data_IF_239858194623
#
_entry.id   IF_239858194623
#
_cell.length_a   1.000
_cell.length_b   1.000
_cell.length_c   1.000
_cell.angle_alpha   90.00
_cell.angle_beta   90.00
_cell.angle_gamma   90.00
#
_symmetry.space_group_name_H-M   'P 1'
#
loop_
_entity.id
_entity.type
_entity.pdbx_description
1 polymer ?
#
# COMPACT_ATOMS: atom_id res chain seq x y z
N UNK A 1 4.35 -7.97 11.64
CA UNK A 1 5.34 -7.90 9.99
C UNK A 1 4.33 -8.62 9.03
N UNK A 2 3.27 -9.29 9.50
CA UNK A 2 2.06 -10.13 8.46
C UNK A 2 1.82 -9.32 7.52
N UNK A 3 1.43 -8.62 7.37
CA UNK A 3 0.19 -7.83 6.47
C UNK A 3 0.60 -7.37 5.19
N UNK A 4 2.11 -8.04 5.28
CA UNK A 4 2.94 -7.74 3.32
C UNK A 4 3.18 -9.20 3.03
N UNK A 5 2.76 -10.26 3.96
CA UNK A 5 3.57 -11.82 2.92
C UNK A 5 2.67 -12.23 2.25
N UNK A 6 1.44 -11.86 1.80
CA UNK A 6 0.94 -11.88 0.27
C UNK A 6 1.35 -11.75 -0.94
N UNK A 7 1.37 -12.77 -2.22
CA UNK A 7 1.79 -12.06 -3.14
C UNK A 7 1.51 -10.93 -3.82
N UNK A 8 1.79 -9.92 -4.36
CA UNK A 8 1.64 -8.53 -5.34
C UNK A 8 0.19 -8.82 -5.98
N UNK A 9 -1.25 -8.01 -5.89
CA UNK A 9 -2.05 -7.88 -6.49
C UNK A 9 -2.29 -8.08 -7.78
N UNK A 10 -1.04 -7.40 -8.58
CA UNK A 10 -1.01 -6.77 -10.12
C UNK A 10 -0.08 -8.04 -10.34
N UNK A 11 0.99 -8.72 -10.29
CA UNK A 11 1.62 -9.16 -11.21
C UNK A 11 1.88 -10.87 -10.42
N UNK A 12 1.62 -10.83 -9.50
CA UNK A 12 1.02 -12.39 -8.50
C UNK A 12 2.44 -12.64 -8.14
N UNK A 13 3.56 -11.93 -7.90
CA UNK A 13 4.65 -12.58 -8.06
C UNK A 13 4.93 -12.10 -5.77
N UNK A 14 5.61 -13.01 -4.74
CA UNK A 14 5.88 -12.55 -4.21
C UNK A 14 7.41 -12.17 -3.58
N UNK A 15 7.88 -11.13 -3.06
CA UNK A 15 8.39 -10.40 -2.26
C UNK A 15 9.00 -10.73 -1.26
N UNK A 16 10.05 -10.68 -0.38
CA UNK A 16 10.93 -9.92 0.77
C UNK A 16 9.86 -8.24 0.76
N UNK A 17 9.45 -8.57 2.22
CA UNK A 17 8.42 -7.25 2.77
C UNK A 17 8.95 -5.77 2.62
N UNK A 18 9.95 -5.96 2.42
CA UNK A 18 10.41 -4.65 2.11
C UNK A 18 10.36 -3.99 0.73
N UNK A 19 10.31 -4.96 -0.37
CA UNK A 19 10.12 -4.36 -1.85
C UNK A 19 8.23 -4.55 -1.70
N UNK A 20 7.82 -5.18 -1.22
CA UNK A 20 6.02 -5.34 -0.87
C UNK A 20 5.52 -3.45 -0.43
N UNK A 21 4.79 -3.09 -1.03
CA UNK A 21 4.10 -1.43 -0.65
C UNK A 21 2.55 -2.14 -0.56
N UNK A 22 1.83 -1.04 0.60
CA UNK A 22 0.82 -0.84 0.73
C UNK A 22 0.07 0.79 -0.28
N UNK A 23 -0.29 0.23 -1.37
CA UNK A 23 -0.82 0.92 -2.10
C UNK A 23 -2.66 1.51 -2.06
N UNK A 24 -2.45 2.56 -1.63
CA UNK A 24 -3.89 2.99 -1.74
C UNK A 24 -4.73 3.34 -2.81
N UNK A 25 -6.04 2.31 -2.80
CA UNK A 25 -6.64 2.10 -3.94
C UNK A 25 -8.06 2.71 -3.51
N UNK A 26 -8.56 2.66 -2.78
CA UNK A 26 -10.15 2.88 -2.85
C UNK A 26 -10.35 4.04 -1.21
N UNK A 27 -11.23 4.60 -1.30
CA UNK A 27 -11.55 5.56 -0.28
C UNK A 27 -10.65 6.95 0.00
N UNK A 28 -11.08 8.30 0.63
CA UNK A 28 -9.82 9.19 0.79
C UNK A 28 -8.77 8.98 1.69
N UNK A 29 -7.79 8.96 1.14
CA UNK A 29 -6.86 8.91 2.26
C UNK A 29 -6.58 9.47 3.27
N UNK A 30 -6.45 9.32 4.50
CA UNK A 30 -7.23 10.21 6.00
C UNK A 30 -5.32 10.92 6.51
N UNK A 31 -4.42 9.47 6.09
CA UNK A 31 -3.10 10.20 6.49
C UNK A 31 -1.93 8.87 5.44
N UNK A 32 -1.01 9.24 5.73
CA UNK A 32 0.48 8.32 5.45
C UNK A 32 -0.08 7.15 5.89
N UNK A 33 0.30 5.97 5.40
CA UNK A 33 0.65 4.71 6.61
C UNK A 33 2.35 4.72 7.31
N UNK A 34 2.73 5.37 6.93
CA UNK A 34 4.37 5.38 7.17
C UNK A 34 4.54 6.21 8.09
N UNK A 35 3.77 7.57 8.79
CA UNK A 35 3.29 8.24 9.82
C UNK A 35 2.55 7.69 10.62
N UNK A 36 1.60 6.61 10.55
CA UNK A 36 0.93 6.06 11.60
C UNK A 36 1.28 5.91 12.79
N UNK A 37 2.40 5.96 13.23
CA UNK A 37 3.25 5.40 14.64
C UNK A 37 3.72 6.50 15.24
N UNK A 38 3.60 7.98 14.53
CA UNK A 38 3.47 8.91 15.32
C UNK A 38 2.87 9.89 15.81
N UNK A 39 1.48 9.74 15.58
CA UNK A 39 0.54 9.89 15.77
C UNK A 39 -0.52 9.41 17.20
N UNK A 40 0.03 8.27 17.26
CA UNK A 40 -0.75 7.60 18.36
C UNK A 40 -2.09 7.09 18.62
N UNK A 41 -1.99 6.79 16.83
CA UNK A 41 -3.52 5.99 16.36
C UNK A 41 -4.03 4.77 16.74
N UNK A 42 -5.06 4.42 17.60
CA UNK A 42 -5.33 3.10 17.65
C UNK A 42 -5.24 2.02 16.56
N UNK A 43 -4.93 1.35 16.83
CA UNK A 43 -4.52 -0.45 16.29
C UNK A 43 -6.05 -0.47 15.17
N UNK A 44 -6.82 -0.20 15.62
CA UNK A 44 -8.19 -0.36 14.59
C UNK A 44 -7.85 0.61 13.94
N UNK A 45 -7.87 1.79 13.74
CA UNK A 45 -7.92 2.86 13.00
C UNK A 45 -6.74 2.57 11.60
N UNK A 46 -5.42 2.14 12.54
CA UNK A 46 -4.35 1.83 11.94
C UNK A 46 -4.89 0.56 10.52
N UNK A 47 -5.54 -0.63 11.39
CA UNK A 47 -6.49 -2.04 10.48
C UNK A 47 -7.29 -1.29 9.44
N UNK A 48 -8.32 -0.67 9.61
CA UNK A 48 -9.22 0.36 8.36
C UNK A 48 -8.68 1.27 7.48
N UNK A 49 -7.54 1.29 7.63
CA UNK A 49 -6.44 1.96 6.67
C UNK A 49 -6.07 0.96 5.81
N UNK A 50 -5.15 -0.07 6.53
CA UNK A 50 -4.58 -1.21 6.31
C UNK A 50 -5.63 -2.07 4.90
N UNK A 51 -6.88 -1.65 5.36
CA UNK A 51 -8.23 -2.86 4.49
C UNK A 51 -8.31 -1.56 3.23
N UNK A 52 -7.68 -0.54 3.14
CA UNK A 52 -8.63 0.37 2.25
C UNK A 52 -7.22 0.72 0.57
N UNK A 53 -5.98 -0.52 1.49
CA UNK A 53 -4.39 -0.82 0.68
C UNK A 53 -4.49 -2.26 -0.35
N UNK A 54 -4.47 -2.48 -1.70
CA UNK A 54 -3.72 -3.37 -1.69
C UNK A 54 -2.55 -3.60 -1.32
N UNK A 55 -2.20 -4.68 -1.38
CA UNK A 55 -0.08 -5.13 -1.73
C UNK A 55 -0.08 -5.09 -2.14
N UNK A 56 0.93 -4.58 -2.93
CA UNK A 56 1.57 -4.32 -4.22
C UNK A 56 2.86 -4.32 -4.16
N UNK A 57 4.05 -4.94 -5.49
CA UNK A 57 5.55 -4.71 -5.25
C UNK A 57 5.59 -3.51 -5.55
N UNK A 58 6.80 -2.41 -5.10
CA UNK A 58 7.44 -1.48 -5.15
C UNK A 58 7.38 -0.87 -6.85
N UNK A 59 7.53 -1.83 -8.05
CA UNK A 59 7.60 -1.72 -9.17
C UNK A 59 6.20 -1.44 -9.44
N UNK A 60 5.45 -2.12 -9.56
CA UNK A 60 3.61 -2.13 -9.54
C UNK A 60 2.96 -0.63 -9.17
N UNK A 61 3.32 -0.75 -8.17
CA UNK A 61 2.96 0.46 -6.95
C UNK A 61 3.62 1.89 -7.83
N UNK A 62 4.59 1.96 -8.74
CA UNK A 62 5.18 3.23 -9.07
C UNK A 62 4.72 2.99 -10.69
N UNK A 63 4.80 1.96 -10.94
CA UNK A 63 3.61 1.97 -12.81
C UNK A 63 2.18 2.89 -12.09
N UNK A 64 1.24 2.64 -11.42
CA UNK A 64 0.28 2.57 -10.45
C UNK A 64 -0.04 3.96 -10.13
N UNK A 65 1.19 4.46 -9.71
CA UNK A 65 1.60 5.98 -9.46
C UNK A 65 1.86 7.04 -10.55
N UNK A 66 2.42 6.55 -11.89
CA UNK A 66 2.82 7.00 -12.88
C UNK A 66 1.69 7.27 -13.74
N UNK A 67 0.69 6.19 -13.88
CA UNK A 67 -0.43 6.34 -14.83
C UNK A 67 -1.43 7.04 -13.93
N UNK A 68 -1.93 7.10 -12.80
CA UNK A 68 -2.19 8.01 -12.24
C UNK A 68 -2.08 9.78 -12.15
N UNK A 69 -1.38 9.67 -12.70
CA UNK A 69 -0.58 11.58 -12.78
C UNK A 69 -0.82 11.55 -14.54
N UNK A 70 -1.50 10.94 -15.04
CA UNK A 70 -1.51 11.45 -16.44
C UNK A 70 -0.10 10.78 -17.12
N UNK A 71 0.66 10.05 -16.61
CA UNK A 71 2.05 9.63 -17.51
C UNK A 71 1.29 8.43 -18.26
N UNK A 72 1.82 8.09 -19.56
CA UNK A 72 1.33 7.56 -20.61
C UNK A 72 2.61 6.66 -20.67
N UNK A 73 2.61 5.29 -20.67
CA UNK A 73 4.22 4.60 -22.16
C UNK A 73 3.67 5.02 -23.16
#
# INVERSE_FOLDING_TARGET
MDSKDVPCADCGKKYHWYVMDFDHVRGKKFFPLSQSSVGGRSIETIKREIAKCDIVCTNCHRMRTYNRNGGKF
#
